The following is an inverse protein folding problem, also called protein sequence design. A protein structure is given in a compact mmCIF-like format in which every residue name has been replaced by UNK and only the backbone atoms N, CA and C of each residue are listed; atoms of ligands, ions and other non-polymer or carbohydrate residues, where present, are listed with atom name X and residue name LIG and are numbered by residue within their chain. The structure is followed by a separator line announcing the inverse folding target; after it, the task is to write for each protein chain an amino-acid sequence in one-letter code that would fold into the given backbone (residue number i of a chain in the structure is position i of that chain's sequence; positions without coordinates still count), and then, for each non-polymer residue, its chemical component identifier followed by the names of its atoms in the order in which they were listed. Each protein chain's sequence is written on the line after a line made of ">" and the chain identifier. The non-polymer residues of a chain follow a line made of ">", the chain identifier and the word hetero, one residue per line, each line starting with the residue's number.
data_IF_927411865742
#
_entry.id   IF_927411865742
#
_cell.length_a   1.000
_cell.length_b   1.000
_cell.length_c   1.000
_cell.angle_alpha   90.00
_cell.angle_beta   90.00
_cell.angle_gamma   90.00
#
_symmetry.space_group_name_H-M   'P 1'
#
loop_
_entity.id
_entity.type
_entity.pdbx_description
1 polymer ?
#
# COMPACT_ATOMS: atom_id res chain seq x y z
N UNK A 1 -13.96 -30.60 4.09
CA UNK A 1 -14.76 -31.03 5.22
C UNK A 1 -14.51 -29.31 6.02
N UNK A 2 -15.52 -28.96 6.10
CA UNK A 2 -15.44 -27.11 7.03
C UNK A 2 -15.40 -28.08 8.45
N UNK A 3 -14.73 -27.47 9.08
CA UNK A 3 -14.38 -28.20 10.81
C UNK A 3 -15.45 -27.06 11.11
N UNK A 4 -16.75 -27.54 11.83
CA UNK A 4 -17.20 -26.64 12.80
C UNK A 4 -16.73 -25.79 13.89
N UNK A 5 -16.50 -24.78 13.60
CA UNK A 5 -15.83 -23.68 14.59
C UNK A 5 -14.42 -22.88 13.91
N UNK A 6 -14.20 -23.54 12.82
CA UNK A 6 -12.75 -22.85 12.91
C UNK A 6 -13.47 -21.19 12.10
N UNK A 7 -12.45 -20.21 11.88
CA UNK A 7 -12.67 -19.13 11.39
C UNK A 7 -12.18 -19.55 10.09
N UNK A 8 -12.70 -18.06 9.03
CA UNK A 8 -12.14 -18.29 7.79
C UNK A 8 -10.59 -17.85 7.49
N UNK A 9 -10.45 -17.12 8.44
CA UNK A 9 -8.51 -16.72 8.71
C UNK A 9 -8.27 -17.83 8.71
N UNK A 10 -8.22 -18.54 9.83
CA UNK A 10 -7.52 -20.02 10.45
C UNK A 10 -7.50 -21.31 9.00
N UNK A 11 -8.90 -21.24 8.13
CA UNK A 11 -8.26 -21.78 7.25
C UNK A 11 -7.90 -21.35 6.30
N UNK A 12 -7.54 -20.08 5.89
CA UNK A 12 -6.30 -19.24 5.09
C UNK A 12 -5.03 -19.14 4.89
N UNK A 13 -5.08 -18.95 6.80
CA UNK A 13 -3.34 -19.68 6.98
C UNK A 13 -2.99 -20.99 7.27
N UNK A 14 -3.64 -22.16 7.32
CA UNK A 14 -3.77 -23.34 7.44
C UNK A 14 -3.07 -23.85 5.79
N UNK A 15 -3.89 -23.22 4.64
CA UNK A 15 -3.90 -23.65 3.81
C UNK A 15 -2.67 -23.15 3.01
N UNK A 16 -2.63 -21.89 3.31
CA UNK A 16 -1.18 -20.51 3.27
C UNK A 16 0.19 -21.64 3.79
N UNK A 17 0.05 -21.91 5.14
CA UNK A 17 0.96 -23.10 6.00
C UNK A 17 1.73 -24.11 4.65
N UNK A 18 0.01 -24.96 4.11
CA UNK A 18 0.74 -25.71 3.46
C UNK A 18 1.18 -25.50 2.02
N UNK A 19 0.61 -24.45 1.63
CA UNK A 19 1.89 -23.88 0.60
C UNK A 19 2.84 -23.65 0.80
N UNK A 20 3.27 -23.35 2.00
CA UNK A 20 4.59 -23.09 2.40
C UNK A 20 5.94 -24.29 2.39
N UNK A 21 5.35 -25.26 3.30
CA UNK A 21 5.32 -26.20 3.44
C UNK A 21 5.88 -27.42 1.69
N UNK A 22 5.06 -26.89 1.22
CA UNK A 22 5.24 -28.02 0.65
C UNK A 22 5.53 -27.24 -1.40
N UNK A 23 5.14 -25.94 -1.65
CA UNK A 23 5.69 -25.27 -2.89
C UNK A 23 7.08 -25.74 -3.22
N UNK A 24 7.04 -25.84 -4.51
CA UNK A 24 8.75 -26.07 -4.66
C UNK A 24 9.20 -25.40 -6.20
N UNK A 25 10.05 -24.68 -6.64
CA UNK A 25 10.60 -23.74 -7.34
C UNK A 25 9.82 -24.08 -8.81
N UNK A 26 8.92 -25.36 -8.83
CA UNK A 26 8.23 -25.63 -10.20
C UNK A 26 6.32 -25.31 -9.82
N UNK A 27 6.19 -24.74 -8.33
CA UNK A 27 4.91 -24.55 -8.26
C UNK A 27 4.31 -23.39 -8.57
N UNK A 28 3.57 -23.67 -9.12
CA UNK A 28 2.66 -22.26 -9.40
C UNK A 28 1.42 -21.92 -8.03
N UNK A 29 1.64 -20.86 -6.96
CA UNK A 29 0.93 -20.47 -6.50
C UNK A 29 -0.21 -18.98 -6.55
N UNK A 30 -1.08 -19.54 -6.18
CA UNK A 30 -2.11 -18.15 -5.87
C UNK A 30 -2.73 -18.01 -4.90
N UNK A 31 -2.43 -16.56 -4.18
CA UNK A 31 -3.36 -15.96 -3.69
C UNK A 31 -4.24 -14.92 -3.61
N UNK A 32 -5.07 -14.64 -2.72
CA UNK A 32 -5.95 -13.76 -3.25
C UNK A 32 -6.32 -12.93 -1.84
N UNK A 33 -5.65 -12.04 -1.72
CA UNK A 33 -5.81 -10.96 -0.41
C UNK A 33 -5.70 -11.45 1.30
N UNK A 34 -4.39 -12.32 0.72
CA UNK A 34 -3.87 -12.71 2.15
C UNK A 34 -3.98 -11.81 3.29
N UNK A 35 -4.59 -12.66 4.53
CA UNK A 35 -4.13 -11.26 5.99
C UNK A 35 -5.76 -10.76 5.92
N UNK A 36 -6.98 -10.75 5.20
CA UNK A 36 -8.29 -9.80 5.24
C UNK A 36 -8.80 -10.22 6.56
N UNK A 37 -8.79 -11.64 7.13
CA UNK A 37 -9.60 -11.72 7.83
C UNK A 37 -8.87 -11.71 9.70
N UNK A 38 -7.88 -10.71 9.84
CA UNK A 38 -7.74 -10.12 10.80
C UNK A 38 -7.05 -8.61 10.81
N UNK A 39 -6.49 -8.05 12.09
CA UNK A 39 -6.46 -6.55 11.95
C UNK A 39 -5.43 -6.22 11.10
N UNK A 40 -5.56 -5.00 10.34
CA UNK A 40 -4.78 -4.76 9.26
C UNK A 40 -3.16 -4.72 9.68
N UNK A 41 -2.46 -4.82 10.72
CA UNK A 41 -1.44 -4.63 10.61
C UNK A 41 -0.70 -6.04 10.88
N UNK A 42 -1.35 -7.14 11.66
CA UNK A 42 -0.88 -8.47 11.51
C UNK A 42 -1.29 -9.34 10.26
N UNK A 43 -2.55 -8.92 9.40
CA UNK A 43 -2.73 -8.94 8.19
C UNK A 43 -1.79 -8.35 7.08
N UNK A 44 -1.31 -7.36 7.49
CA UNK A 44 0.47 -6.60 6.51
C UNK A 44 1.35 -7.11 6.44
N UNK A 45 1.77 -7.47 8.10
CA UNK A 45 2.73 -8.16 8.39
C UNK A 45 2.95 -9.50 7.98
N UNK A 46 1.88 -10.65 8.16
CA UNK A 46 1.68 -11.59 7.60
C UNK A 46 1.79 -11.46 6.05
N UNK A 47 1.25 -10.75 5.33
CA UNK A 47 1.19 -11.19 3.93
C UNK A 47 2.81 -10.41 3.81
N UNK A 48 3.29 -9.59 4.04
CA UNK A 48 4.54 -8.93 3.53
C UNK A 48 5.60 -10.34 3.98
N UNK A 49 5.51 -11.10 5.01
CA UNK A 49 6.47 -12.26 5.57
C UNK A 49 6.27 -13.13 4.44
N UNK A 50 5.08 -13.65 4.13
CA UNK A 50 4.60 -14.49 2.93
C UNK A 50 4.92 -14.53 1.45
N UNK A 51 5.01 -12.69 1.00
CA UNK A 51 5.41 -12.73 -0.13
C UNK A 51 6.96 -12.51 -0.04
N UNK A 52 7.96 -12.56 1.33
CA UNK A 52 9.54 -12.74 1.11
C UNK A 52 9.49 -13.96 1.17
N UNK A 53 9.44 -15.02 1.53
CA UNK A 53 9.43 -16.22 1.85
C UNK A 53 9.43 -16.81 0.27
N UNK A 54 7.88 -16.42 -0.42
CA UNK A 54 7.70 -16.83 -1.62
C UNK A 54 9.12 -16.25 -2.85
N UNK A 55 9.01 -14.95 -2.45
CA UNK A 55 10.57 -14.48 -3.56
C UNK A 55 11.57 -15.57 -3.66
N UNK A 56 12.18 -14.87 -2.11
CA UNK A 56 13.20 -15.11 -1.94
C UNK A 56 13.98 -16.67 -1.85
N UNK A 57 12.81 -17.44 -1.10
CA UNK A 57 13.49 -19.18 -0.31
C UNK A 57 12.66 -19.76 -1.41
N UNK A 58 11.86 -19.99 -2.01
CA UNK A 58 10.87 -20.71 -2.34
C UNK A 58 11.15 -20.27 -3.91
N UNK A 59 11.30 -19.36 -4.38
CA UNK A 59 11.61 -18.84 -5.98
C UNK A 59 10.28 -19.27 -6.87
N UNK A 60 9.23 -19.49 -6.46
CA UNK A 60 8.08 -20.44 -7.26
C UNK A 60 7.51 -19.47 -8.15
N UNK A 61 6.56 -19.82 -9.07
CA UNK A 61 6.21 -18.56 -10.03
C UNK A 61 4.64 -18.61 -8.68
N UNK A 62 4.46 -16.81 -8.74
CA UNK A 62 3.73 -16.54 -7.38
C UNK A 62 2.55 -15.76 -8.27
N UNK A 63 1.15 -15.51 -8.23
CA UNK A 63 -0.11 -14.42 -7.98
C UNK A 63 -0.40 -14.14 -7.05
N UNK A 64 -0.24 -13.10 -6.55
CA UNK A 64 -0.12 -12.39 -5.40
C UNK A 64 -1.10 -11.14 -5.22
N UNK A 65 -2.78 -11.41 -5.44
CA UNK A 65 -3.70 -10.05 -5.09
C UNK A 65 -3.72 -9.70 -4.08
N UNK A 66 -3.81 -8.44 -3.72
CA UNK A 66 -3.58 -7.46 -2.51
C UNK A 66 -4.23 -6.28 -2.33
N UNK A 67 -5.18 -5.43 -1.79
CA UNK A 67 -4.84 -4.09 -1.29
C UNK A 67 -4.65 -3.75 -0.42
N UNK A 68 -3.10 -3.97 -0.25
CA UNK A 68 -1.86 -3.43 0.81
C UNK A 68 -1.40 -2.91 0.11
N UNK A 69 -1.25 -1.25 0.10
CA UNK A 69 -0.51 -0.32 -0.98
C UNK A 69 0.85 -0.15 0.13
N UNK A 70 1.08 -0.98 1.21
CA UNK A 70 2.30 -0.98 1.76
C UNK A 70 3.18 -1.78 1.39
N UNK A 71 2.56 -3.10 0.70
CA UNK A 71 3.72 -3.88 0.14
C UNK A 71 4.21 -3.48 -1.42
N UNK A 72 3.32 -2.68 -1.57
CA UNK A 72 3.90 -2.13 -2.87
C UNK A 72 5.30 -1.21 -2.86
N UNK A 73 5.74 -0.61 -1.42
CA UNK A 73 6.29 0.66 -0.82
C UNK A 73 7.70 -0.29 -0.86
N UNK A 74 7.25 -1.80 -0.35
CA UNK A 74 8.19 -2.52 0.46
C UNK A 74 8.80 -3.37 -0.87
N UNK A 75 8.25 -3.79 -1.90
CA UNK A 75 8.80 -4.92 -2.78
C UNK A 75 8.80 -4.28 -4.54
N UNK A 76 8.25 -2.75 -4.44
CA UNK A 76 8.67 -2.10 -5.61
C UNK A 76 9.94 -2.54 -6.63
N UNK A 77 10.79 -2.18 -5.38
CA UNK A 77 12.33 -2.61 -5.59
C UNK A 77 13.21 -4.21 -5.67
N UNK A 78 11.89 -4.58 -5.46
CA UNK A 78 12.80 -6.13 -5.06
C UNK A 78 12.95 -6.60 -6.75
N UNK A 79 14.17 -7.32 -6.86
CA UNK A 79 14.68 -8.10 -8.03
C UNK A 79 13.45 -9.25 -8.76
N UNK A 80 12.96 -9.97 -7.30
CA UNK A 80 12.00 -11.37 -7.95
C UNK A 80 10.47 -10.63 -7.77
N UNK A 81 10.33 -9.84 -8.10
CA UNK A 81 8.86 -9.31 -7.08
C UNK A 81 8.29 -8.30 -9.22
N UNK A 82 7.02 -8.29 -9.33
CA UNK A 82 6.74 -7.40 -10.33
C UNK A 82 5.68 -6.72 -10.13
N UNK A 83 4.83 -5.40 -10.11
CA UNK A 83 4.05 -5.24 -9.84
C UNK A 83 3.10 -5.09 -11.04
N UNK A 84 1.41 -5.64 -10.94
CA UNK A 84 0.28 -5.21 -11.59
C UNK A 84 -0.54 -4.78 -11.28
N UNK A 85 -1.38 -4.28 -11.71
CA UNK A 85 -2.82 -3.73 -11.30
C UNK A 85 -3.67 -3.84 -12.63
N UNK A 86 -5.21 -3.59 -12.03
CA UNK A 86 -6.36 -3.66 -12.86
C UNK A 86 -6.61 -2.51 -13.32
N UNK A 87 -6.48 -2.34 -14.80
CA UNK A 87 -6.38 -0.62 -15.18
C UNK A 87 -7.54 -0.10 -15.48
N UNK A 88 -7.97 0.86 -15.46
CA UNK A 88 -8.90 2.00 -15.11
C UNK A 88 -8.60 3.15 -15.64
N UNK A 89 -9.84 3.93 -16.51
CA UNK A 89 -10.24 4.79 -17.16
C UNK A 89 -10.80 5.95 -16.36
N UNK A 90 -9.92 6.86 -16.03
CA UNK A 90 -10.91 7.95 -15.68
C UNK A 90 -11.18 9.27 -16.39
N UNK A 91 -12.57 9.43 -16.85
CA UNK A 91 -13.02 10.51 -17.81
C UNK A 91 -12.76 11.52 -17.70
N UNK A 92 -11.67 11.91 -19.01
CA UNK A 92 -11.55 13.77 -18.96
C UNK A 92 -12.28 14.58 -19.20
N UNK A 93 -12.21 15.52 -18.00
CA UNK A 93 -13.10 16.49 -18.28
C UNK A 93 -13.74 17.62 -19.01
N UNK A 94 -14.18 17.28 -20.25
CA UNK A 94 -14.14 17.94 -21.48
C UNK A 94 -15.53 18.37 -21.77
N UNK A 95 -16.50 17.65 -21.50
CA UNK A 95 -17.77 17.69 -22.07
C UNK A 95 -19.30 17.85 -20.64
N UNK A 96 -18.54 18.39 -19.48
CA UNK A 96 -19.82 17.97 -18.62
C UNK A 96 -20.08 19.59 -18.06
N UNK A 97 -20.90 19.96 -18.02
CA UNK A 97 -21.15 21.84 -17.04
C UNK A 97 -20.73 21.98 -16.30
N UNK A 98 -19.71 22.77 -16.07
CA UNK A 98 -18.75 23.18 -14.69
C UNK A 98 -19.87 23.80 -13.72
N UNK A 99 -21.15 23.54 -13.90
CA UNK A 99 -21.66 24.18 -13.07
C UNK A 99 -22.44 23.74 -11.71
N UNK A 100 -22.21 22.17 -11.72
CA UNK A 100 -22.29 21.49 -10.51
C UNK A 100 -21.24 21.33 -8.95
N UNK A 101 -21.49 22.27 -7.89
CA UNK A 101 -20.68 22.49 -7.03
C UNK A 101 -20.07 20.88 -6.33
N UNK A 102 -20.90 19.99 -7.01
CA UNK A 102 -20.67 18.29 -6.15
C UNK A 102 -19.43 17.61 -7.73
N UNK A 103 -19.04 18.41 -8.79
CA UNK A 103 -18.46 17.61 -9.66
C UNK A 103 -17.05 16.96 -9.47
N UNK A 104 -16.96 16.18 -9.34
CA UNK A 104 -15.61 15.48 -9.07
C UNK A 104 -15.04 14.87 -10.53
N UNK A 105 -14.19 15.59 -10.55
CA UNK A 105 -13.42 15.04 -11.75
C UNK A 105 -12.88 12.89 -11.66
N UNK A 106 -13.01 12.46 -10.48
CA UNK A 106 -12.69 10.79 -10.19
C UNK A 106 -14.19 10.45 -10.11
N UNK A 107 -15.32 11.04 -10.90
CA UNK A 107 -16.66 10.36 -10.26
C UNK A 107 -17.04 9.78 -11.51
N UNK A 108 -16.22 9.63 -12.37
CA UNK A 108 -16.22 8.83 -13.80
C UNK A 108 -15.14 7.80 -14.37
N UNK A 109 -15.15 6.75 -13.30
CA UNK A 109 -14.12 5.48 -13.53
C UNK A 109 -14.63 4.52 -14.26
N UNK A 110 -13.96 4.29 -15.17
CA UNK A 110 -14.32 3.07 -15.75
C UNK A 110 -13.38 2.07 -15.68
N UNK A 111 -14.20 0.55 -14.87
CA UNK A 111 -12.97 -0.43 -15.03
C UNK A 111 -13.22 -1.24 -16.44
N UNK A 112 -11.34 -1.54 -16.64
CA UNK A 112 -11.56 -1.94 -18.05
C UNK A 112 -11.11 -3.78 -17.95
N UNK A 113 -10.69 -4.06 -16.94
CA UNK A 113 -10.50 -5.62 -16.37
C UNK A 113 -9.41 -5.95 -16.89
N UNK A 114 -8.66 -5.23 -17.53
CA UNK A 114 -6.86 -5.78 -18.11
C UNK A 114 -6.25 -5.34 -16.99
N UNK A 115 -5.60 -6.41 -17.02
CA UNK A 115 -4.04 -6.62 -16.06
C UNK A 115 -2.81 -5.92 -16.65
N UNK A 116 -2.33 -5.27 -16.47
CA UNK A 116 -1.28 -3.79 -16.68
C UNK A 116 0.01 -4.09 -15.45
N UNK A 117 1.54 -3.40 -16.02
CA UNK A 117 1.97 -3.61 -15.48
C UNK A 117 2.07 -2.31 -14.40
N UNK A 118 3.26 -2.25 -13.50
CA UNK A 118 3.33 -1.20 -12.30
C UNK A 118 2.16 -1.49 -11.25
N UNK A 119 2.14 -0.11 -9.99
CA UNK A 119 1.28 -0.39 -8.63
C UNK A 119 0.19 0.53 -9.40
N UNK A 120 -0.63 0.00 -8.52
CA UNK A 120 -1.93 1.15 -8.38
C UNK A 120 -1.82 2.34 -7.18
N UNK A 121 -1.70 3.06 -7.88
CA UNK A 121 -1.48 4.30 -7.03
C UNK A 121 -2.57 4.82 -6.14
N UNK A 122 -3.95 4.78 -6.54
CA UNK A 122 -5.29 5.23 -6.08
C UNK A 122 -6.09 3.98 -5.80
N UNK A 123 -6.94 4.41 -4.43
CA UNK A 123 -8.04 3.62 -4.47
C UNK A 123 -8.96 4.23 -4.91
N UNK A 124 -10.11 3.55 -5.64
CA UNK A 124 -11.34 3.72 -6.28
C UNK A 124 -12.39 3.58 -5.84
N UNK A 125 -12.18 2.90 -3.96
CA UNK A 125 -13.44 2.67 -2.94
C UNK A 125 -14.58 3.25 -3.25
N UNK A 126 -14.66 4.60 -2.98
CA UNK A 126 -15.79 5.72 -3.82
C UNK A 126 -16.26 5.63 -4.51
N UNK A 127 -15.40 5.32 -5.63
CA UNK A 127 -16.32 5.59 -7.36
C UNK A 127 -17.13 4.31 -6.94
N UNK A 128 -16.77 3.23 -6.67
CA UNK A 128 -17.89 1.78 -6.10
C UNK A 128 -18.39 2.35 -4.84
N UNK A 129 -18.89 2.83 -4.30
CA UNK A 129 -20.11 2.79 -3.74
C UNK A 129 -20.67 3.65 -3.98
N UNK A 130 -20.95 4.90 -4.89
CA UNK A 130 -21.11 5.75 -5.55
C UNK A 130 -21.99 4.79 -6.52
N UNK A 131 -21.44 3.66 -7.60
CA UNK A 131 -21.97 3.23 -8.63
C UNK A 131 -22.88 2.30 -8.21
N UNK A 132 -23.40 1.91 -6.53
CA UNK A 132 -23.69 1.17 -5.98
C UNK A 132 -24.80 1.93 -5.19
N UNK A 133 -24.92 3.07 -5.48
CA UNK A 133 -25.87 4.00 -5.18
C UNK A 133 -25.83 4.52 -4.04
N UNK A 134 -25.15 4.39 -2.98
CA UNK A 134 -24.93 4.63 -1.10
C UNK A 134 -25.51 5.96 -1.56
N UNK A 135 -26.22 6.71 -0.52
CA UNK A 135 -26.82 8.15 -0.20
C UNK A 135 -25.57 9.06 -0.60
N UNK A 136 -26.05 10.31 -1.12
CA UNK A 136 -24.65 11.08 -1.49
C UNK A 136 -24.01 12.07 -0.06
N UNK A 137 -25.14 11.84 1.15
CA UNK A 137 -24.48 12.49 2.43
C UNK A 137 -23.60 11.83 2.91
N UNK A 138 -23.54 10.26 2.82
CA UNK A 138 -22.36 9.01 3.52
C UNK A 138 -21.49 9.16 2.40
N UNK A 139 -21.50 9.58 0.96
CA UNK A 139 -20.26 9.46 0.05
C UNK A 139 -19.54 10.68 0.19
N UNK A 140 -20.02 12.18 0.39
CA UNK A 140 -19.41 13.28 1.07
C UNK A 140 -18.87 13.22 2.45
N UNK A 141 -19.31 12.53 3.40
CA UNK A 141 -18.82 12.11 4.33
C UNK A 141 -17.86 11.24 4.71
N UNK A 142 -17.77 10.10 4.02
CA UNK A 142 -16.35 9.19 3.62
C UNK A 142 -15.64 10.00 2.61
N UNK A 143 -15.95 10.77 1.84
CA UNK A 143 -15.14 11.58 1.17
C UNK A 143 -14.10 12.61 2.33
N UNK A 144 -14.46 13.32 2.96
CA UNK A 144 -14.25 14.08 3.72
C UNK A 144 -13.27 13.64 4.89
N UNK A 145 -13.63 12.33 5.24
CA UNK A 145 -13.25 10.99 6.22
C UNK A 145 -11.74 10.82 5.39
N UNK A 146 -11.89 10.01 4.49
CA UNK A 146 -10.56 9.40 3.69
C UNK A 146 -9.68 10.60 3.27
N UNK A 147 -9.71 12.09 3.29
CA UNK A 147 -8.78 12.91 3.13
C UNK A 147 -8.44 12.88 3.69
N UNK A 148 -9.10 13.29 5.41
CA UNK A 148 -8.22 13.10 6.61
C UNK A 148 -7.22 12.12 6.88
N UNK A 149 -7.68 11.08 6.28
CA UNK A 149 -7.08 9.87 6.91
C UNK A 149 -5.87 10.01 6.47
N UNK A 150 -5.91 10.27 4.99
CA UNK A 150 -4.65 10.47 3.47
C UNK A 150 -3.88 11.49 4.35
N UNK A 151 -3.95 12.35 4.71
CA UNK A 151 -3.43 13.84 5.29
C UNK A 151 -2.57 12.81 6.34
N UNK A 152 -3.45 12.79 7.73
CA UNK A 152 -2.77 12.25 8.71
C UNK A 152 -2.03 11.34 8.90
N UNK A 153 -2.43 10.03 7.76
CA UNK A 153 -1.09 8.86 7.30
C UNK A 153 0.13 9.18 7.06
N UNK A 154 -0.13 10.57 5.61
CA UNK A 154 1.16 11.34 5.31
C UNK A 154 2.08 11.67 6.15
N UNK A 155 1.47 12.77 7.30
CA UNK A 155 2.02 13.27 8.69
C UNK A 155 2.97 12.84 9.26
N UNK A 156 2.36 11.33 9.82
CA UNK A 156 2.91 10.26 10.30
C UNK A 156 4.23 9.77 9.88
N UNK A 157 4.22 9.74 8.46
CA UNK A 157 5.02 8.99 7.87
C UNK A 157 6.32 9.53 7.98
N UNK A 158 5.72 11.42 7.09
CA UNK A 158 6.79 11.87 7.31
C UNK A 158 7.74 12.31 8.44
N UNK A 159 7.13 12.50 9.70
CA UNK A 159 7.28 12.86 11.22
C UNK A 159 8.28 11.63 11.46
N UNK A 160 8.43 10.26 11.26
CA UNK A 160 8.34 9.31 11.54
C UNK A 160 10.15 9.00 10.58
N UNK A 161 10.23 9.17 9.23
CA UNK A 161 10.78 9.32 8.72
C UNK A 161 12.10 10.03 8.83
N UNK A 162 11.81 11.63 8.91
CA UNK A 162 12.37 12.84 9.69
C UNK A 162 13.24 12.38 10.99
N UNK A 163 12.49 11.79 11.57
CA UNK A 163 13.33 11.34 12.94
C UNK A 163 14.18 10.45 13.04
N UNK A 164 13.97 9.28 11.83
CA UNK A 164 14.99 8.62 11.78
C UNK A 164 15.97 9.25 11.16
N UNK A 165 16.20 9.69 10.13
CA UNK A 165 16.87 10.31 9.26
C UNK A 165 17.95 11.07 10.48
N UNK A 166 17.37 11.60 11.59
CA UNK A 166 18.11 12.57 12.53
C UNK A 166 18.70 11.70 13.33
N UNK A 167 18.35 10.71 14.02
CA UNK A 167 19.01 9.75 14.81
C UNK A 167 20.14 9.20 14.00
N UNK A 168 19.95 8.75 12.31
CA UNK A 168 21.32 8.08 11.34
C UNK A 168 22.12 9.37 11.24
N UNK A 169 21.74 10.70 11.60
CA UNK A 169 22.62 11.83 11.27
C UNK A 169 23.34 11.96 12.96
N UNK A 170 22.81 11.53 13.78
CA UNK A 170 23.84 11.50 15.16
C UNK A 170 24.46 10.29 15.32
N UNK A 171 23.75 9.08 14.75
CA UNK A 171 25.24 7.52 14.85
C UNK A 171 26.05 8.41 14.04
N UNK A 172 25.91 8.94 12.72
CA UNK A 172 26.75 9.15 11.78
C UNK A 172 28.12 10.26 12.10
N UNK A 173 27.75 11.14 12.96
CA UNK A 173 28.73 12.39 13.41
C UNK A 173 29.48 11.84 15.17
N UNK A 174 29.14 10.43 15.48
CA UNK A 174 29.84 9.75 16.35
C UNK A 174 30.83 8.56 15.62
N UNK A 175 30.74 8.50 14.66
CA UNK A 175 31.63 7.48 13.81
C UNK A 175 33.04 8.73 13.03
N UNK A 176 32.64 9.86 13.33
CA UNK A 176 33.86 10.79 12.30
C UNK A 176 33.90 10.88 10.99
N UNK A 177 33.49 11.82 10.45
CA UNK A 177 32.90 12.04 9.05
C UNK A 177 34.07 12.85 8.35
N UNK A 178 34.52 12.37 7.19
CA UNK A 178 35.02 13.63 6.35
C UNK A 178 34.02 15.13 5.77
N UNK A 179 35.31 16.04 5.69
CA UNK A 179 34.06 17.32 5.88
C UNK A 179 32.82 17.37 4.67
N UNK A 180 33.32 16.73 3.43
CA UNK A 180 31.84 16.54 2.48
C UNK A 180 31.13 15.61 2.72
N UNK A 181 31.36 14.56 3.52
CA UNK A 181 30.08 13.87 3.87
C UNK A 181 29.46 14.99 4.92
N UNK A 182 29.95 15.19 6.13
CA UNK A 182 29.84 16.27 7.01
C UNK A 182 28.39 17.68 6.22
N UNK A 183 28.70 18.28 5.44
CA UNK A 183 27.85 19.40 4.66
C UNK A 183 26.56 18.81 4.14
N UNK A 184 26.86 17.14 3.51
CA UNK A 184 25.54 16.66 2.89
C UNK A 184 24.63 16.47 4.07
N UNK A 185 25.33 15.89 5.27
CA UNK A 185 24.39 15.56 6.68
C UNK A 185 23.81 16.99 6.82
N UNK A 186 24.49 17.80 7.24
CA UNK A 186 23.83 19.33 7.79
C UNK A 186 22.70 19.58 7.15
N UNK A 187 22.38 19.93 5.75
CA UNK A 187 21.88 19.97 4.84
C UNK A 187 20.60 18.91 4.74
N UNK A 188 20.56 17.26 5.15
CA UNK A 188 19.52 16.33 5.12
C UNK A 188 18.90 16.70 6.69
N UNK A 189 19.93 17.07 7.77
CA UNK A 189 19.14 17.69 8.94
C UNK A 189 18.14 18.32 8.64
N UNK A 190 18.84 19.60 8.10
CA UNK A 190 18.46 20.69 7.33
C UNK A 190 16.29 20.53 7.48
N UNK A 191 16.75 19.99 6.35
CA UNK A 191 15.25 19.19 5.84
C UNK A 191 14.61 18.35 6.48
N UNK A 192 15.22 17.66 7.28
CA UNK A 192 14.16 16.70 8.29
C UNK A 192 13.64 17.37 9.39
N UNK A 193 14.38 18.61 9.48
CA UNK A 193 13.96 19.54 11.09
C UNK A 193 12.85 19.90 10.71
N UNK A 194 12.96 20.99 8.83
CA UNK A 194 12.09 21.56 8.50
C UNK A 194 10.71 20.60 8.41
N UNK A 195 10.55 19.23 7.92
CA UNK A 195 9.26 18.43 8.31
C UNK A 195 8.87 18.49 9.31
N UNK A 196 9.44 18.34 10.26
CA UNK A 196 8.85 18.04 11.97
C UNK A 196 8.54 19.27 12.17
N UNK A 197 8.69 20.37 11.87
CA UNK A 197 7.96 21.66 12.80
C UNK A 197 7.27 22.23 11.24
N UNK A 198 6.83 21.49 10.46
CA UNK A 198 5.66 21.98 9.75
C UNK A 198 4.43 21.19 9.97
N UNK A 199 5.05 20.25 11.00
CA UNK A 199 3.88 18.97 11.28
C UNK A 199 3.40 19.23 12.51
N UNK A 200 3.51 20.14 13.27
CA UNK A 200 2.74 21.19 14.57
C UNK A 200 1.95 22.49 14.05
#
# INVERSE_FOLDING_TARGET
>A
MIFEGQSTFFVELSETSTILHEATPHSLVILDELGRGTSTFDGVAIASSVVQKLAEDLGCRTMFATHYHSLVDEFSAHPNVSMANMSCKVAEVSEVNQNDENYDADSNVMFLYKLVGGACTKSYGLNVARLARLPQDVLNTARAKSKLFEETMSSVAKESLAAAILRLADDIKNIGLNPTLEKKLHTLLGQARTVIAKGK
#
